data_IF_523160623623
#
_entry.id   IF_523160623623
#
_cell.length_a   1.000
_cell.length_b   1.000
_cell.length_c   1.000
_cell.angle_alpha   90.00
_cell.angle_beta   90.00
_cell.angle_gamma   90.00
#
_symmetry.space_group_name_H-M   'P 1'
#
loop_
_entity.id
_entity.type
_entity.pdbx_description
1 polymer ?
#
# COMPACT_ATOMS: atom_id res chain seq x y z
N UNK A 1 -3.23 2.10 9.52
CA UNK A 1 -1.95 1.77 9.27
C UNK A 1 -0.80 1.46 8.47
N UNK A 2 -0.54 2.29 7.42
CA UNK A 2 0.56 2.45 6.99
C UNK A 2 1.36 3.51 7.41
N UNK A 3 0.87 4.66 8.19
CA UNK A 3 2.07 5.01 9.14
C UNK A 3 2.26 5.13 9.91
N UNK A 4 2.53 4.14 10.83
CA UNK A 4 2.85 3.43 11.57
C UNK A 4 4.15 2.39 11.44
N UNK A 5 3.94 1.74 9.95
CA UNK A 5 5.06 1.15 9.55
C UNK A 5 6.15 1.97 9.30
N UNK A 6 5.82 3.23 8.21
CA UNK A 6 7.00 4.13 8.45
C UNK A 6 7.55 4.95 8.85
N UNK A 7 6.57 5.03 10.22
CA UNK A 7 7.42 6.03 11.49
C UNK A 7 8.35 4.26 12.08
N UNK A 8 8.20 3.48 12.11
CA UNK A 8 9.19 2.20 12.20
C UNK A 8 10.18 1.76 11.95
N UNK A 9 10.20 2.77 10.69
CA UNK A 9 11.12 2.61 9.70
C UNK A 9 12.23 1.06 9.43
N UNK A 10 13.33 1.07 9.39
CA UNK A 10 14.00 0.15 9.35
C UNK A 10 13.24 -1.55 10.28
N UNK A 11 13.03 -1.37 11.37
CA UNK A 11 12.15 -2.13 12.35
C UNK A 11 10.54 -2.94 11.82
N UNK A 12 10.18 -1.70 10.61
CA UNK A 12 9.12 -2.53 9.45
C UNK A 12 9.62 -3.43 7.99
N UNK A 13 11.11 -3.53 8.01
CA UNK A 13 11.69 -4.60 7.19
C UNK A 13 10.54 -5.82 6.94
N UNK A 14 10.46 -6.72 7.72
CA UNK A 14 9.60 -7.77 7.87
C UNK A 14 8.36 -7.56 7.07
N UNK A 15 7.82 -6.65 7.07
CA UNK A 15 6.60 -5.92 6.18
C UNK A 15 6.79 -6.05 4.96
N UNK A 16 8.12 -5.66 4.25
CA UNK A 16 8.41 -5.14 2.87
C UNK A 16 7.94 -6.19 1.90
N UNK A 17 8.05 -7.62 2.36
CA UNK A 17 7.95 -8.52 1.69
C UNK A 17 6.26 -9.08 1.10
N UNK A 18 5.28 -8.58 2.35
CA UNK A 18 4.10 -8.64 1.87
C UNK A 18 3.52 -6.88 1.40
N UNK A 19 4.70 -6.05 1.27
CA UNK A 19 4.02 -4.53 0.44
C UNK A 19 4.42 -5.08 -1.39
N UNK A 20 5.39 -5.57 -1.24
CA UNK A 20 5.79 -6.18 -2.63
C UNK A 20 4.84 -7.03 -3.02
N UNK A 21 4.54 -8.24 -2.17
CA UNK A 21 3.73 -8.75 -2.90
C UNK A 21 1.92 -8.45 -3.15
N UNK A 22 1.64 -7.30 -2.08
CA UNK A 22 0.23 -6.38 -2.41
C UNK A 22 0.66 -5.57 -4.00
N UNK A 23 1.87 -5.02 -3.97
CA UNK A 23 2.13 -4.20 -5.11
C UNK A 23 1.70 -5.15 -6.48
N UNK A 24 2.92 -5.86 -6.40
CA UNK A 24 2.54 -6.80 -7.32
C UNK A 24 1.58 -7.57 -7.78
N UNK A 25 0.48 -7.96 -6.68
CA UNK A 25 -0.65 -8.82 -6.96
C UNK A 25 -1.75 -7.76 -7.67
N UNK A 26 -1.41 -6.32 -7.51
CA UNK A 26 -2.38 -4.87 -8.13
C UNK A 26 -3.74 -5.45 -7.67
N UNK A 27 -4.00 -6.19 -6.93
CA UNK A 27 -5.21 -6.15 -5.83
C UNK A 27 -6.13 -5.12 -5.73
N UNK A 28 -6.70 -5.01 -6.95
CA UNK A 28 -8.07 -3.89 -6.35
C UNK A 28 -8.70 -4.79 -5.06
N UNK A 29 -8.39 -3.67 -4.08
CA UNK A 29 -8.92 -3.48 -2.83
C UNK A 29 -10.34 -3.30 -3.31
N UNK A 30 -11.18 -4.47 -2.95
CA UNK A 30 -12.65 -4.49 -3.25
C UNK A 30 -13.29 -3.64 -2.46
N UNK A 31 -12.86 -2.20 -2.58
CA UNK A 31 -13.66 -0.67 -1.60
C UNK A 31 -14.61 -0.93 -2.44
N UNK A 32 -16.29 -1.89 -1.45
CA UNK A 32 -17.30 -1.67 -2.69
C UNK A 32 -17.87 -0.26 -1.69
N UNK A 33 -17.68 0.64 -2.44
CA UNK A 33 -17.77 1.99 -2.63
C UNK A 33 -19.25 2.50 -3.84
N UNK A 34 -19.50 1.72 -4.37
CA UNK A 34 -20.72 1.57 -5.01
C UNK A 34 -21.02 2.54 -5.98
N UNK A 35 -19.18 2.70 -6.47
CA UNK A 35 -18.98 3.86 -7.64
C UNK A 35 -17.45 3.19 -8.31
N UNK A 36 -17.40 2.69 -8.99
CA UNK A 36 -16.37 1.97 -10.03
C UNK A 36 -15.77 3.18 -10.28
N UNK A 37 -15.50 4.55 -10.53
CA UNK A 37 -14.64 5.17 -10.68
C UNK A 37 -13.65 5.85 -9.59
N UNK A 38 -14.53 5.33 -8.62
CA UNK A 38 -14.11 6.12 -7.36
C UNK A 38 -13.44 4.92 -6.52
N UNK A 39 -14.33 3.58 -6.35
CA UNK A 39 -13.10 2.38 -6.32
C UNK A 39 -11.85 2.18 -7.31
N UNK A 40 -11.73 2.84 -8.12
CA UNK A 40 -10.56 2.85 -9.47
C UNK A 40 -9.55 3.23 -8.51
N UNK A 41 -9.83 5.19 -8.60
CA UNK A 41 -9.27 6.12 -7.93
C UNK A 41 -8.64 5.65 -6.32
N UNK A 42 -9.21 5.01 -5.43
CA UNK A 42 -9.42 4.61 -4.27
C UNK A 42 -8.25 3.64 -4.05
N UNK A 43 -8.21 2.97 -5.27
CA UNK A 43 -7.48 1.84 -5.12
C UNK A 43 -5.82 2.32 -5.83
N UNK A 44 -5.94 3.08 -6.96
CA UNK A 44 -4.70 4.34 -7.55
C UNK A 44 -4.08 4.51 -5.99
N UNK A 45 -4.80 5.34 -5.67
CA UNK A 45 -3.94 6.29 -4.17
C UNK A 45 -3.75 5.17 -3.08
N UNK A 46 -4.32 4.11 -2.73
CA UNK A 46 -3.78 3.19 -1.65
C UNK A 46 -2.41 2.27 -2.41
N UNK A 47 -2.38 2.06 -3.73
CA UNK A 47 -1.42 1.63 -4.29
C UNK A 47 -0.19 2.52 -4.43
N UNK A 48 -0.14 4.09 -4.92
CA UNK A 48 0.89 4.81 -4.29
C UNK A 48 0.93 5.40 -2.94
N UNK A 49 0.22 4.97 -2.37
CA UNK A 49 0.78 5.21 -0.95
C UNK A 49 1.82 4.13 -0.21
N UNK A 50 1.10 3.12 -0.98
CA UNK A 50 1.76 1.24 -0.71
C UNK A 50 3.39 1.54 -0.80
N UNK A 51 3.95 2.10 -2.13
CA UNK A 51 4.69 2.23 -2.93
C UNK A 51 5.93 3.39 -2.17
N UNK A 52 4.86 4.58 -1.60
CA UNK A 52 5.81 5.23 -0.76
C UNK A 52 6.16 4.78 0.75
N UNK A 53 5.15 4.50 0.84
CA UNK A 53 5.94 3.61 2.03
C UNK A 53 6.58 2.70 2.34
N UNK A 54 6.73 1.79 0.97
CA UNK A 54 7.50 0.51 1.20
C UNK A 54 9.21 1.35 0.69
N UNK A 55 9.17 2.40 0.01
CA UNK A 55 10.35 3.21 -0.46
C UNK A 55 11.34 3.47 1.03
N UNK A 56 10.16 3.98 1.74
CA UNK A 56 10.48 4.70 3.23
C UNK A 56 11.12 3.78 3.86
N UNK A 57 10.59 2.94 4.20
CA UNK A 57 11.42 1.66 4.83
C UNK A 57 12.32 0.70 4.31
N UNK A 58 12.85 1.04 3.05
CA UNK A 58 13.27 0.23 2.30
C UNK A 58 15.21 1.15 2.13
N UNK A 59 15.01 2.36 2.24
CA UNK A 59 15.88 3.68 2.50
C UNK A 59 16.09 3.54 3.62
#
# INVERSE_FOLDING_TARGET
MLRVFTAMGSHARPILDRLDRFIASRRRAGLNIGDDDAEMRADEMLLAATIAARERIAG
#
